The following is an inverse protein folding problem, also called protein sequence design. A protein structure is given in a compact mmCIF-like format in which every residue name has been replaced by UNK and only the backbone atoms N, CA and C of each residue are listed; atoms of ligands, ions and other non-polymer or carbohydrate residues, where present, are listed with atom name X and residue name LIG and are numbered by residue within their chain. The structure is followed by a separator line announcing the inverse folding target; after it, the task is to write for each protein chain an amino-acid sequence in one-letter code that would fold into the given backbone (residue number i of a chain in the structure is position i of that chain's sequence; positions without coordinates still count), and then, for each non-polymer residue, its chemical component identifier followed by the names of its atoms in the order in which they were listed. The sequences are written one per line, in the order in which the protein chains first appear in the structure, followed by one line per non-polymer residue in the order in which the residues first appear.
data_IF_501663512938
#
_entry.id   IF_501663512938
#
_cell.length_a   1.000
_cell.length_b   1.000
_cell.length_c   1.000
_cell.angle_alpha   90.00
_cell.angle_beta   90.00
_cell.angle_gamma   90.00
#
_symmetry.space_group_name_H-M   'P 1'
#
loop_
_entity.id
_entity.type
_entity.pdbx_description
1 polymer ?
#
# COMPACT_ATOMS: atom_id res chain seq x y z
N UNK A 1 -10.34 -9.09 -1.42
CA UNK A 1 -9.68 -8.06 -0.68
C UNK A 1 -8.53 -7.60 -2.18
N UNK A 2 -8.13 -5.81 -1.78
CA UNK A 2 -7.58 -5.55 -3.08
C UNK A 2 -6.50 -4.48 -2.34
N UNK A 3 -5.00 -4.98 -2.57
CA UNK A 3 -3.81 -4.22 -2.11
C UNK A 3 -3.98 -2.95 -3.47
N UNK A 4 -4.95 -1.60 -2.84
CA UNK A 4 -4.84 -0.46 -3.58
C UNK A 4 -3.44 0.21 -3.92
N UNK A 5 -2.66 0.38 -3.02
CA UNK A 5 -1.36 1.08 -3.08
C UNK A 5 -0.61 0.75 -3.89
N UNK A 6 0.00 -0.91 -3.67
CA UNK A 6 0.84 -1.46 -5.04
C UNK A 6 -0.04 -1.26 -6.03
N UNK A 7 -1.25 -1.64 -6.83
CA UNK A 7 -2.10 -1.63 -7.80
C UNK A 7 -1.58 -0.21 -8.29
N UNK A 8 -1.51 1.06 -7.70
CA UNK A 8 -1.33 2.55 -7.66
C UNK A 8 0.14 2.95 -8.04
N UNK A 9 1.11 2.02 -7.07
CA UNK A 9 2.45 1.88 -7.71
C UNK A 9 2.89 1.51 -8.95
N UNK A 10 2.35 0.40 -8.81
CA UNK A 10 2.53 -0.49 -10.00
C UNK A 10 2.24 -0.02 -11.71
N UNK A 11 0.76 0.71 -11.20
CA UNK A 11 0.15 0.88 -12.72
C UNK A 11 0.52 2.52 -12.98
N UNK A 12 0.98 3.40 -12.26
CA UNK A 12 1.59 4.99 -11.87
C UNK A 12 2.67 4.97 -13.60
N UNK A 13 3.63 4.03 -13.32
CA UNK A 13 4.57 4.62 -14.64
C UNK A 13 4.12 3.88 -15.85
N UNK A 14 2.66 3.32 -15.88
CA UNK A 14 2.29 2.98 -17.09
C UNK A 14 1.68 3.96 -18.45
N UNK A 15 1.18 4.64 -17.94
CA UNK A 15 1.02 6.11 -18.88
C UNK A 15 1.77 7.59 -18.08
N UNK A 16 2.34 8.02 -18.90
CA UNK A 16 3.38 9.38 -18.59
C UNK A 16 2.45 10.49 -18.99
N UNK A 17 3.18 11.54 -18.43
CA UNK A 17 2.85 13.06 -18.64
C UNK A 17 3.87 13.19 -19.69
N UNK A 18 3.52 14.14 -20.47
CA UNK A 18 4.47 15.31 -20.91
C UNK A 18 4.79 16.17 -20.60
N UNK A 19 6.13 16.18 -20.01
CA UNK A 19 7.08 17.08 -19.41
C UNK A 19 6.61 19.14 -20.07
N UNK A 20 6.41 19.97 -19.40
CA UNK A 20 6.14 21.36 -19.68
C UNK A 20 7.51 21.72 -20.50
N UNK A 21 7.21 22.55 -21.74
CA UNK A 21 8.30 23.33 -21.99
C UNK A 21 9.21 24.17 -21.20
N UNK A 22 8.33 24.90 -20.74
CA UNK A 22 9.28 25.35 -19.38
C UNK A 22 9.90 24.76 -18.18
N UNK A 23 10.69 24.98 -17.86
CA UNK A 23 12.00 24.06 -16.81
C UNK A 23 11.45 24.38 -15.78
N UNK A 24 10.81 25.70 -15.65
CA UNK A 24 10.30 26.05 -14.06
C UNK A 24 8.62 25.27 -13.23
N UNK A 25 8.51 24.98 -14.59
CA UNK A 25 7.27 24.15 -14.73
C UNK A 25 6.93 22.78 -15.16
N UNK A 26 8.54 22.29 -14.69
CA UNK A 26 8.15 20.90 -14.57
C UNK A 26 7.60 19.99 -13.57
N UNK A 27 7.10 19.16 -14.09
CA UNK A 27 6.85 17.95 -12.94
C UNK A 27 7.97 17.01 -12.79
N UNK A 28 7.31 16.01 -11.40
CA UNK A 28 8.35 14.97 -11.32
C UNK A 28 8.29 14.05 -12.07
N UNK A 29 9.63 13.87 -12.25
CA UNK A 29 9.90 12.69 -13.58
C UNK A 29 9.41 10.88 -13.82
N UNK A 30 8.97 10.86 -12.16
CA UNK A 30 8.33 9.71 -12.09
C UNK A 30 7.21 9.90 -12.83
N UNK A 31 6.49 10.96 -12.56
CA UNK A 31 4.66 11.17 -13.66
C UNK A 31 4.97 11.32 -15.07
N UNK A 32 6.43 11.52 -15.64
CA UNK A 32 6.34 11.21 -16.73
C UNK A 32 6.67 10.08 -17.57
N UNK A 33 6.74 9.16 -16.77
CA UNK A 33 7.37 7.87 -17.11
C UNK A 33 6.03 6.71 -17.91
N UNK A 34 6.29 6.73 -19.19
CA UNK A 34 5.04 5.72 -19.63
C UNK A 34 5.84 4.02 -20.21
N UNK A 35 5.63 3.35 -19.47
CA UNK A 35 5.91 1.60 -20.43
C UNK A 35 5.38 1.29 -21.41
N UNK A 36 3.97 2.02 -22.03
CA UNK A 36 3.27 1.94 -22.61
C UNK A 36 3.70 2.86 -23.70
N UNK A 37 4.52 3.79 -24.02
CA UNK A 37 4.59 4.48 -24.47
C UNK A 37 3.66 5.60 -24.70
N UNK A 38 2.11 5.52 -24.00
CA UNK A 38 1.23 6.46 -24.11
C UNK A 38 1.32 7.47 -23.34
N UNK A 39 0.68 8.26 -23.46
CA UNK A 39 0.93 9.98 -22.71
C UNK A 39 -0.81 10.34 -22.86
N UNK A 40 -1.10 10.75 -21.18
CA UNK A 40 -2.35 11.42 -21.08
C UNK A 40 -2.77 12.60 -22.25
N UNK A 41 -1.88 13.48 -22.77
CA UNK A 41 -2.28 14.44 -23.63
C UNK A 41 -2.49 14.09 -24.63
N UNK A 42 -2.12 12.50 -25.17
CA UNK A 42 -2.60 12.00 -26.80
C UNK A 42 -4.11 11.25 -26.36
N UNK A 43 -4.78 11.89 -24.97
CA UNK A 43 -6.12 10.83 -25.08
C UNK A 43 -7.39 11.85 -25.64
N UNK A 44 -6.45 13.47 -25.27
CA UNK A 44 -7.72 14.67 -26.04
C UNK A 44 -6.93 16.02 -25.61
N UNK A 45 -6.96 16.53 -26.49
CA UNK A 45 -6.53 17.98 -26.95
C UNK A 45 -6.34 18.79 -26.07
N UNK A 46 -7.39 18.89 -24.74
CA UNK A 46 -7.74 19.45 -23.42
C UNK A 46 -6.81 18.83 -22.40
N UNK A 47 -6.38 17.71 -22.47
CA UNK A 47 -5.79 16.98 -21.59
C UNK A 47 -4.47 17.38 -21.20
N UNK A 48 -4.09 18.91 -21.14
CA UNK A 48 -2.60 19.58 -21.00
C UNK A 48 -2.03 20.08 -19.41
N UNK A 49 -0.91 20.11 -19.01
CA UNK A 49 -0.26 20.28 -17.80
C UNK A 49 -1.33 21.84 -17.94
N UNK A 50 -0.94 22.65 -18.22
CA UNK A 50 -1.39 23.90 -18.26
C UNK A 50 -2.66 23.98 -17.81
N UNK A 51 -3.61 23.13 -18.85
CA UNK A 51 -5.09 22.55 -18.47
C UNK A 51 -5.17 22.12 -17.04
N UNK A 52 -4.34 21.79 -16.16
CA UNK A 52 -4.15 20.46 -15.30
C UNK A 52 -4.50 21.79 -14.30
N UNK A 53 -2.94 22.50 -14.14
CA UNK A 53 -2.88 24.16 -13.31
C UNK A 53 -3.98 24.69 -13.36
N UNK A 54 -4.55 24.62 -14.27
CA UNK A 54 -5.72 25.69 -14.61
C UNK A 54 -7.06 24.96 -13.77
N UNK A 55 -7.52 24.04 -13.47
CA UNK A 55 -8.13 23.79 -12.59
C UNK A 55 -7.77 22.98 -11.57
N UNK A 56 -6.17 23.52 -10.67
CA UNK A 56 -6.16 22.89 -9.31
C UNK A 56 -6.23 24.44 -8.96
N UNK A 57 -7.10 24.10 -7.42
CA UNK A 57 -7.25 25.05 -6.84
C UNK A 57 -6.83 25.67 -6.23
N UNK A 58 -7.31 27.31 -5.98
CA UNK A 58 -6.35 28.34 -5.38
C UNK A 58 -5.71 28.02 -4.07
N UNK A 59 -6.65 27.27 -3.11
CA UNK A 59 -6.61 27.08 -1.65
C UNK A 59 -5.71 25.99 -2.01
N UNK A 60 -5.04 24.68 -2.82
CA UNK A 60 -4.71 23.96 -2.66
C UNK A 60 -2.63 23.94 -2.06
N UNK A 61 -2.69 25.03 -2.07
CA UNK A 61 -1.40 25.69 -1.07
C UNK A 61 -1.28 25.22 0.41
N UNK A 62 -2.69 25.21 1.05
CA UNK A 62 -3.22 24.81 2.36
C UNK A 62 -3.46 23.74 2.61
N UNK A 63 -2.99 22.33 1.78
CA UNK A 63 -3.34 21.45 1.92
C UNK A 63 -1.65 20.72 2.75
N UNK A 64 -0.80 21.78 2.57
CA UNK A 64 0.61 21.82 2.78
C UNK A 64 0.43 22.08 4.40
N UNK A 65 1.47 21.49 5.09
CA UNK A 65 1.49 22.43 6.61
C UNK A 65 2.22 23.60 6.78
N UNK A 66 2.06 24.64 7.35
CA UNK A 66 2.90 25.60 7.48
C UNK A 66 4.30 25.26 8.10
N UNK A 67 5.23 26.15 7.41
CA UNK A 67 6.65 26.14 7.99
C UNK A 67 6.69 26.40 9.59
N UNK A 68 7.40 25.85 10.71
CA UNK A 68 7.42 26.34 11.79
C UNK A 68 8.97 26.27 12.61
N UNK A 69 10.01 27.00 12.95
CA UNK A 69 10.95 26.79 13.57
C UNK A 69 10.95 26.01 14.57
N UNK A 70 10.53 25.80 15.02
CA UNK A 70 10.78 24.56 16.40
C UNK A 70 10.92 23.32 15.98
N UNK A 71 10.29 22.89 14.77
CA UNK A 71 10.13 21.35 14.39
C UNK A 71 11.42 21.00 13.61
N UNK A 72 11.27 19.69 13.88
CA UNK A 72 12.58 18.89 12.61
C UNK A 72 12.10 18.40 11.56
N UNK A 73 12.51 18.83 10.45
CA UNK A 73 11.90 18.58 8.90
C UNK A 73 12.96 17.39 8.63
N UNK A 74 12.40 15.92 8.04
CA UNK A 74 13.51 15.14 7.71
C UNK A 74 13.17 15.56 6.41
N UNK A 75 14.45 14.89 5.55
CA UNK A 75 14.40 14.75 4.00
C UNK A 75 13.17 14.38 3.28
N UNK A 76 12.89 15.25 2.79
CA UNK A 76 11.82 14.96 1.43
C UNK A 76 10.29 15.41 2.40
N UNK A 77 10.30 16.01 3.33
CA UNK A 77 9.28 16.34 4.22
C UNK A 77 8.62 17.98 3.25
N UNK A 78 7.35 18.21 3.40
CA UNK A 78 6.89 19.35 2.42
C UNK A 78 6.24 20.26 3.45
N UNK A 79 6.53 21.59 3.02
CA UNK A 79 5.94 22.94 3.96
C UNK A 79 5.82 24.01 2.91
N UNK A 80 4.57 24.67 3.44
CA UNK A 80 4.35 25.90 2.63
C UNK A 80 5.02 27.39 3.49
N UNK A 81 5.50 28.19 2.95
CA UNK A 81 6.45 29.19 3.61
C UNK A 81 6.50 30.09 2.67
N UNK A 82 5.59 31.48 2.71
CA UNK A 82 5.45 32.48 2.17
C UNK A 82 4.86 32.60 0.91
N UNK A 83 4.13 32.12 0.67
CA UNK A 83 3.04 31.38 -0.66
C UNK A 83 3.76 30.62 -1.14
N UNK A 84 4.83 29.89 -1.07
CA UNK A 84 5.44 28.94 -1.56
C UNK A 84 5.61 27.49 -1.10
N UNK A 85 5.83 26.54 -1.86
CA UNK A 85 6.13 24.65 -1.47
C UNK A 85 7.32 24.88 -1.49
N UNK A 86 8.12 24.01 -0.01
CA UNK A 86 9.54 24.07 -0.13
C UNK A 86 9.29 22.46 0.36
N UNK A 87 10.50 21.69 -0.40
CA UNK A 87 10.54 20.57 -0.08
C UNK A 87 11.92 20.46 0.89
N UNK A 88 12.11 19.53 2.26
CA UNK A 88 13.39 19.56 2.76
C UNK A 88 14.28 18.48 1.96
N UNK A 89 15.43 18.94 1.64
CA UNK A 89 16.58 18.19 0.44
C UNK A 89 17.46 17.20 1.84
N UNK A 90 17.85 18.25 2.90
CA UNK A 90 18.23 17.66 4.03
C UNK A 90 17.45 17.57 5.45
N UNK A 91 17.57 17.26 6.72
CA UNK A 91 17.41 17.28 7.63
C UNK A 91 17.81 18.48 8.23
N UNK A 92 16.88 18.89 8.96
CA UNK A 92 17.03 20.15 9.56
C UNK A 92 16.04 20.78 10.35
N UNK A 93 16.97 21.49 11.37
CA UNK A 93 15.66 22.77 12.37
C UNK A 93 15.75 24.07 12.44
N UNK A 94 14.75 24.66 12.40
CA UNK A 94 15.09 26.17 13.00
C UNK A 94 15.31 27.18 11.36
N UNK A 95 16.11 26.42 9.88
CA UNK A 95 16.14 26.88 8.89
C UNK A 95 15.36 26.74 8.37
N UNK A 96 14.94 28.70 7.86
CA UNK A 96 13.98 29.27 7.13
C UNK A 96 14.18 28.61 5.25
N UNK A 97 12.84 28.39 4.97
CA UNK A 97 12.98 28.24 3.47
C UNK A 97 13.41 29.36 3.02
N UNK A 98 14.08 30.12 2.39
CA UNK A 98 14.47 31.07 1.53
C UNK A 98 14.79 30.90 -0.02
N UNK A 99 15.08 31.81 -0.82
CA UNK A 99 15.22 31.52 -1.88
C UNK A 99 16.88 32.40 -1.94
N UNK A 100 17.29 30.86 -2.38
CA UNK A 100 19.26 31.52 -2.15
C UNK A 100 19.24 31.59 -3.45
N UNK A 101 19.92 32.85 -3.88
CA UNK A 101 20.19 33.55 -5.13
C UNK A 101 21.12 32.40 -6.23
N UNK A 102 21.79 31.01 -5.29
CA UNK A 102 22.95 29.70 -5.89
C UNK A 102 21.89 28.86 -6.19
N UNK A 103 20.79 29.06 -6.27
CA UNK A 103 19.66 27.66 -6.26
C UNK A 103 18.70 27.60 -7.89
N UNK A 104 19.54 28.77 -8.57
CA UNK A 104 18.87 29.31 -10.06
C UNK A 104 18.93 27.68 -11.15
N UNK A 105 19.67 26.74 -10.73
CA UNK A 105 19.64 25.60 -11.36
C UNK A 105 18.83 24.64 -11.35
N UNK A 106 17.35 24.69 -11.77
CA UNK A 106 16.60 23.84 -11.65
C UNK A 106 16.51 22.11 -12.30
N UNK A 107 17.59 21.58 -12.40
CA UNK A 107 17.81 20.21 -12.23
C UNK A 107 16.78 19.86 -10.82
N UNK A 108 16.01 19.00 -11.17
CA UNK A 108 15.17 18.41 -10.25
C UNK A 108 16.08 17.17 -9.98
N UNK A 109 17.35 17.52 -9.52
CA UNK A 109 18.32 16.19 -8.95
C UNK A 109 18.55 16.45 -7.57
N UNK A 110 17.17 15.53 -6.78
CA UNK A 110 17.40 15.49 -4.77
C UNK A 110 18.60 14.79 -4.61
N UNK A 111 19.60 14.22 -5.33
CA UNK A 111 20.82 14.17 -4.92
C UNK A 111 21.86 15.34 -5.18
N UNK A 112 21.79 15.88 -5.45
CA UNK A 112 23.14 17.20 -5.21
C UNK A 112 23.06 17.94 -4.20
N UNK A 113 23.98 17.41 -3.77
CA UNK A 113 24.23 17.91 -1.96
C UNK A 113 24.74 19.09 -2.03
N UNK A 114 24.91 20.08 -2.90
CA UNK A 114 25.45 21.26 -3.13
C UNK A 114 23.74 22.43 -2.72
N UNK A 115 22.91 21.66 -3.07
CA UNK A 115 21.61 22.11 -2.91
C UNK A 115 21.47 22.46 -1.37
N UNK A 116 20.87 23.84 -0.75
CA UNK A 116 20.91 24.09 0.30
C UNK A 116 19.33 23.21 1.33
N UNK A 117 18.94 23.58 2.56
CA UNK A 117 18.26 22.20 3.26
C UNK A 117 17.21 22.44 2.69
N UNK A 118 16.89 23.61 1.59
CA UNK A 118 15.27 23.65 0.99
C UNK A 118 15.63 24.00 -0.05
N UNK A 119 14.64 23.50 -0.91
CA UNK A 119 14.56 23.19 -2.49
C UNK A 119 12.91 23.60 -3.04
N UNK A 120 12.55 24.91 -3.74
CA UNK A 120 11.20 25.17 -3.72
C UNK A 120 10.90 23.96 -4.86
N UNK A 121 9.46 23.85 -4.58
CA UNK A 121 8.78 22.82 -4.76
C UNK A 121 7.69 23.13 -6.01
N UNK A 122 7.52 22.34 -6.86
CA UNK A 122 6.58 22.48 -7.79
C UNK A 122 5.44 21.94 -7.31
N UNK A 123 4.72 22.18 -6.39
CA UNK A 123 2.91 21.50 -6.03
C UNK A 123 2.25 21.16 -7.06
N UNK A 124 2.02 21.40 -8.28
CA UNK A 124 1.47 20.98 -9.54
C UNK A 124 1.87 19.38 -10.11
N UNK A 125 2.91 18.82 -9.52
CA UNK A 125 3.51 17.24 -9.37
C UNK A 125 2.58 16.47 -8.30
N UNK A 126 1.81 17.15 -7.04
CA UNK A 126 1.35 16.18 -5.92
C UNK A 126 -0.50 16.89 -6.81
N UNK A 127 -0.54 17.48 -6.91
CA UNK A 127 -1.43 17.67 -8.04
C UNK A 127 -2.16 16.72 -9.03
N UNK A 128 -0.97 16.85 -9.85
CA UNK A 128 -1.00 15.92 -11.14
C UNK A 128 -1.02 14.62 -10.51
N UNK A 129 0.12 14.06 -9.24
CA UNK A 129 -0.45 12.99 -8.92
C UNK A 129 -1.28 12.15 -8.39
N UNK A 130 -1.88 12.72 -7.33
CA UNK A 130 -3.14 12.66 -7.34
C UNK A 130 -4.65 12.47 -8.12
N UNK A 131 -4.49 13.09 -9.27
CA UNK A 131 -5.55 12.85 -10.24
C UNK A 131 -5.38 12.08 -11.07
N UNK A 132 -3.67 11.40 -11.21
CA UNK A 132 -3.56 10.04 -11.95
C UNK A 132 -3.84 8.99 -11.11
N UNK A 133 -3.51 8.90 -9.64
CA UNK A 133 -3.74 7.87 -8.75
C UNK A 133 -5.36 8.01 -9.05
N UNK A 134 -6.31 9.04 -8.72
CA UNK A 134 -7.47 9.06 -8.17
C UNK A 134 -8.17 8.09 -9.84
N UNK A 135 -7.92 8.82 -11.09
CA UNK A 135 -7.79 7.98 -12.47
C UNK A 135 -7.80 6.57 -12.42
N UNK A 136 -6.34 6.25 -12.04
CA UNK A 136 -6.15 4.47 -11.20
C UNK A 136 -6.45 3.76 -10.98
N UNK A 137 -7.64 4.84 -9.64
CA UNK A 137 -8.47 3.75 -8.47
C UNK A 137 -9.46 3.44 -9.07
N UNK A 138 -10.19 4.65 -10.02
CA UNK A 138 -11.36 4.69 -10.54
C UNK A 138 -11.84 3.72 -11.68
N UNK A 139 -10.28 3.51 -12.64
CA UNK A 139 -9.94 2.40 -13.26
C UNK A 139 -10.12 1.00 -12.92
N UNK A 140 -9.44 0.59 -12.26
CA UNK A 140 -9.35 -0.58 -11.04
C UNK A 140 -10.87 -0.73 -11.01
N UNK A 141 -11.69 -0.11 -10.07
CA UNK A 141 -12.94 0.09 -9.18
C UNK A 141 -13.75 -0.52 -10.45
N UNK A 142 -13.89 0.46 -11.49
CA UNK A 142 -14.87 0.16 -12.53
C UNK A 142 -14.68 -0.82 -13.75
N UNK A 143 -13.51 -1.46 -13.33
CA UNK A 143 -12.87 -2.93 -14.27
C UNK A 143 -13.65 -4.24 -13.34
N UNK A 144 -13.16 -3.89 -12.41
CA UNK A 144 -14.03 -4.93 -11.12
C UNK A 144 -15.15 -4.89 -10.99
N UNK A 145 -15.79 -4.55 -11.32
CA UNK A 145 -17.39 -3.70 -11.41
C UNK A 145 -18.00 -4.18 -12.81
N UNK A 146 -17.56 -3.73 -14.45
CA UNK A 146 -18.08 -4.20 -15.35
C UNK A 146 -17.51 -6.01 -15.56
N UNK A 147 -16.30 -6.60 -14.84
CA UNK A 147 -16.16 -7.72 -15.30
C UNK A 147 -16.69 -8.80 -14.08
N UNK A 148 -17.77 -8.07 -13.29
CA UNK A 148 -18.17 -9.06 -12.19
C UNK A 148 -16.96 -10.06 -11.16
N UNK A 149 -16.07 -9.01 -11.03
CA UNK A 149 -14.91 -9.58 -10.37
C UNK A 149 -14.86 -9.51 -8.86
N UNK A 150 -16.08 -9.55 -8.39
CA UNK A 150 -16.35 -9.42 -6.43
C UNK A 150 -15.98 -10.34 -5.74
N UNK A 151 -15.99 -12.19 -6.72
CA UNK A 151 -15.97 -13.10 -5.92
C UNK A 151 -14.46 -13.16 -5.95
N UNK A 152 -13.42 -12.87 -6.72
CA UNK A 152 -12.52 -12.63 -6.48
C UNK A 152 -11.61 -11.93 -5.93
N UNK A 153 -12.59 -11.30 -4.81
CA UNK A 153 -12.31 -9.79 -4.13
C UNK A 153 -12.76 -10.42 -2.74
N UNK A 154 -13.48 -11.59 -2.48
CA UNK A 154 -14.22 -12.01 -1.03
C UNK A 154 -13.47 -12.17 -0.11
N UNK A 155 -13.92 -12.02 1.33
CA UNK A 155 -13.23 -12.48 2.34
C UNK A 155 -13.41 -14.06 2.83
N UNK A 156 -12.69 -14.10 3.26
CA UNK A 156 -12.64 -15.89 3.20
C UNK A 156 -12.46 -16.38 5.05
N UNK A 157 -11.93 -15.43 5.38
CA UNK A 157 -11.58 -15.15 6.76
C UNK A 157 -11.80 -14.07 7.56
N UNK A 158 -13.08 -13.92 7.75
CA UNK A 158 -12.76 -12.23 8.90
C UNK A 158 -12.55 -12.61 10.60
N UNK A 159 -11.60 -10.92 10.61
CA UNK A 159 -10.93 -10.86 11.98
C UNK A 159 -10.74 -12.02 12.96
N UNK A 160 -9.76 -12.93 12.85
CA UNK A 160 -9.12 -14.17 14.04
C UNK A 160 -8.23 -13.21 14.60
N UNK A 161 -8.11 -14.30 15.72
CA UNK A 161 -6.64 -13.77 16.89
C UNK A 161 -5.98 -15.12 16.53
N UNK A 162 -4.56 -14.99 16.07
CA UNK A 162 -3.77 -16.07 16.87
C UNK A 162 -4.53 -17.14 18.18
N UNK A 163 -4.59 -16.08 19.42
CA UNK A 163 -4.81 -16.75 21.01
C UNK A 163 -6.49 -15.89 20.51
N UNK A 164 -7.16 -16.41 20.77
CA UNK A 164 -8.54 -16.16 21.21
C UNK A 164 -9.39 -16.45 22.49
N UNK A 165 -8.60 -17.21 23.26
CA UNK A 165 -8.82 -17.40 24.41
C UNK A 165 -8.41 -17.20 26.16
N UNK A 166 -8.95 -17.72 26.95
CA UNK A 166 -8.56 -17.38 28.67
C UNK A 166 -7.32 -18.36 28.38
N UNK A 167 -6.21 -18.53 28.10
CA UNK A 167 -5.51 -19.13 28.16
C UNK A 167 -4.39 -18.61 29.88
N UNK A 168 -4.01 -19.54 30.51
CA UNK A 168 -3.51 -19.66 31.70
C UNK A 168 -1.92 -18.60 31.48
N UNK A 169 -1.97 -17.98 31.52
CA UNK A 169 -0.70 -16.47 31.96
C UNK A 169 -0.03 -17.41 32.45
N UNK A 170 0.83 -17.66 31.75
CA UNK A 170 1.81 -18.44 32.36
C UNK A 170 3.02 -18.20 33.00
N UNK A 171 3.98 -16.91 32.60
CA UNK A 171 4.84 -16.49 33.50
C UNK A 171 5.49 -15.38 32.38
N UNK A 172 6.10 -14.51 33.14
CA UNK A 172 6.52 -13.28 32.71
C UNK A 172 8.15 -14.00 32.03
N UNK A 173 8.36 -13.70 30.73
CA UNK A 173 10.04 -13.99 30.05
C UNK A 173 10.10 -12.92 30.27
N UNK A 174 11.90 -12.99 30.89
CA UNK A 174 12.69 -12.46 31.15
C UNK A 174 13.37 -11.96 29.49
N UNK A 175 14.00 -10.82 29.81
CA UNK A 175 14.72 -10.77 28.20
C UNK A 175 15.75 -11.50 28.04
N UNK A 176 16.20 -12.64 27.74
CA UNK A 176 17.38 -13.42 27.27
C UNK A 176 18.45 -12.92 25.90
N UNK A 177 18.07 -11.58 25.41
CA UNK A 177 18.55 -11.31 24.08
C UNK A 177 18.58 -11.79 23.03
N UNK A 178 17.13 -12.34 22.91
CA UNK A 178 16.83 -13.18 21.75
C UNK A 178 15.86 -11.92 20.45
N UNK A 179 15.58 -12.21 19.29
CA UNK A 179 14.66 -11.93 18.51
C UNK A 179 13.18 -13.19 18.75
N UNK A 180 12.61 -12.22 19.17
CA UNK A 180 11.50 -13.47 18.95
C UNK A 180 9.84 -13.02 18.68
N UNK A 181 9.39 -13.95 18.03
CA UNK A 181 8.12 -13.50 17.03
C UNK A 181 7.29 -14.38 16.50
N UNK A 182 6.67 -14.53 15.69
CA UNK A 182 5.57 -15.53 14.95
C UNK A 182 6.27 -15.74 13.57
N UNK A 183 6.44 -17.16 13.38
CA UNK A 183 6.68 -17.32 11.57
C UNK A 183 5.76 -17.77 11.43
N UNK A 184 5.05 -16.73 10.57
CA UNK A 184 3.56 -17.11 9.37
C UNK A 184 3.76 -17.61 8.20
N UNK A 185 3.22 -18.88 8.05
CA UNK A 185 3.51 -19.37 6.30
C UNK A 185 2.38 -19.81 5.95
N UNK A 186 1.62 -18.64 4.61
CA UNK A 186 0.48 -18.79 3.90
C UNK A 186 0.92 -20.04 3.26
N UNK A 187 -0.71 -20.42 3.59
CA UNK A 187 -0.63 -21.94 2.84
C UNK A 187 -0.35 -21.79 1.22
N UNK A 188 0.27 -22.20 0.78
CA UNK A 188 -0.24 -22.42 -1.29
C UNK A 188 -1.25 -22.40 -1.86
N UNK A 189 -1.69 -20.74 -2.01
CA UNK A 189 -3.08 -20.29 -3.03
C UNK A 189 -2.83 -19.16 -3.55
N UNK A 190 -2.81 -19.47 -4.60
CA UNK A 190 -2.35 -18.44 -5.72
C UNK A 190 -3.79 -17.02 -5.56
N UNK A 191 -3.42 -16.12 -4.91
CA UNK A 191 -4.83 -15.16 -4.87
C UNK A 191 -5.49 -14.91 -3.62
N UNK A 192 -4.95 -15.76 -2.47
CA UNK A 192 -5.37 -15.59 -1.62
C UNK A 192 -3.96 -14.79 -0.83
N UNK A 193 -4.58 -13.79 0.22
CA UNK A 193 -3.58 -12.64 0.78
C UNK A 193 -3.86 -12.53 2.32
N UNK A 194 -3.04 -12.78 2.98
CA UNK A 194 -3.25 -12.57 4.95
C UNK A 194 -3.42 -11.06 4.93
N UNK A 195 -4.21 -10.44 5.44
CA UNK A 195 -3.88 -9.12 6.52
C UNK A 195 -3.75 -9.16 7.69
N UNK A 196 -2.97 -8.41 7.88
CA UNK A 196 -2.86 -7.93 9.62
C UNK A 196 -3.38 -6.95 9.93
N UNK A 197 -4.71 -7.01 10.69
CA UNK A 197 -5.93 -5.68 10.96
C UNK A 197 -5.28 -5.48 12.19
N UNK A 198 -4.82 -6.23 13.14
CA UNK A 198 -4.24 -5.09 14.70
C UNK A 198 -2.86 -6.30 14.94
N UNK A 199 -1.95 -5.98 15.87
CA UNK A 199 -1.30 -6.35 16.86
C UNK A 199 -1.41 -5.96 18.26
N UNK A 200 -1.34 -7.19 18.99
CA UNK A 200 -1.59 -7.15 20.44
C UNK A 200 -0.31 -7.28 21.31
N UNK A 201 0.27 -6.68 22.10
CA UNK A 201 1.62 -6.60 22.55
C UNK A 201 0.69 -6.70 24.33
N UNK A 202 1.07 -7.60 24.88
CA UNK A 202 0.96 -8.49 26.19
C UNK A 202 2.78 -7.84 27.30
N UNK A 203 2.39 -6.87 27.78
CA UNK A 203 3.55 -6.97 28.74
C UNK A 203 3.73 -6.64 30.20
N UNK A 204 4.26 -6.46 30.70
CA UNK A 204 4.65 -5.56 32.34
C UNK A 204 5.56 -4.91 32.73
N UNK A 205 5.78 -4.29 33.62
CA UNK A 205 6.85 -3.78 33.96
C UNK A 205 7.24 -2.51 33.45
N UNK A 206 6.82 -2.00 32.48
CA UNK A 206 7.50 -0.49 31.85
C UNK A 206 6.40 -0.72 30.34
N UNK A 207 7.00 0.96 30.46
CA UNK A 207 6.29 1.15 29.36
C UNK A 207 7.06 1.98 28.46
N UNK A 208 6.92 1.85 27.54
CA UNK A 208 7.87 2.75 26.38
C UNK A 208 7.39 2.45 24.59
N UNK A 209 8.37 2.28 23.76
CA UNK A 209 8.51 1.79 22.46
C UNK A 209 8.92 0.98 22.52
N UNK A 210 7.73 0.13 21.57
CA UNK A 210 8.54 -1.53 21.08
C UNK A 210 8.42 -1.39 19.70
N UNK A 211 10.00 -1.56 19.22
CA UNK A 211 9.90 -2.15 17.87
C UNK A 211 9.99 -3.37 17.25
N UNK A 212 8.96 -3.35 16.45
CA UNK A 212 8.64 -4.59 15.74
C UNK A 212 9.11 -4.66 13.85
N UNK A 213 9.74 -5.87 13.70
CA UNK A 213 9.97 -6.01 12.42
C UNK A 213 9.73 -7.06 11.53
N UNK A 214 8.90 -6.63 10.14
CA UNK A 214 8.63 -7.49 9.52
C UNK A 214 9.39 -8.15 8.16
N UNK A 215 9.99 -9.56 8.45
CA UNK A 215 10.70 -10.04 7.49
C UNK A 215 10.11 -10.97 6.42
N UNK A 216 10.47 -11.41 5.28
CA UNK A 216 10.01 -12.31 4.73
C UNK A 216 11.43 -12.95 4.24
N UNK A 217 11.23 -14.71 4.03
CA UNK A 217 12.46 -15.25 3.72
C UNK A 217 13.18 -15.06 2.08
N UNK A 218 12.11 -14.40 1.29
CA UNK A 218 12.93 -14.36 -0.08
C UNK A 218 14.12 -12.94 -0.14
N UNK A 219 13.91 -12.31 1.21
CA UNK A 219 15.07 -11.15 1.45
C UNK A 219 15.62 -10.51 2.42
N UNK A 220 16.87 -10.71 2.80
CA UNK A 220 17.62 -10.35 3.95
C UNK A 220 17.02 -8.75 5.02
N UNK A 221 16.86 -8.08 4.31
CA UNK A 221 16.45 -6.65 4.79
C UNK A 221 14.49 -6.72 5.05
N UNK A 222 14.27 -6.24 6.49
CA UNK A 222 13.05 -5.99 6.70
C UNK A 222 12.40 -5.83 5.84
N UNK A 223 10.23 -6.36 5.15
CA UNK A 223 10.31 -5.52 4.66
C UNK A 223 9.34 -4.36 4.81
N UNK A 224 9.10 -4.30 6.42
CA UNK A 224 8.54 -3.31 7.38
C UNK A 224 9.53 -3.47 8.57
N UNK A 225 9.28 -2.01 9.23
CA UNK A 225 9.67 -1.58 10.59
C UNK A 225 8.20 -0.99 11.65
N UNK A 226 7.87 -1.33 12.24
CA UNK A 226 6.61 -0.96 12.79
C UNK A 226 6.59 -0.25 14.69
N UNK A 227 7.07 0.60 14.81
CA UNK A 227 7.08 1.48 16.47
C UNK A 227 5.67 1.86 17.06
N UNK A 228 5.49 0.59 18.08
CA UNK A 228 4.11 0.65 19.05
C UNK A 228 4.66 1.25 20.15
N UNK A 229 3.88 2.58 20.88
CA UNK A 229 3.96 2.82 21.79
C UNK A 229 3.49 2.12 22.68
N UNK A 230 3.85 1.09 23.72
CA UNK A 230 3.21 0.48 24.65
C UNK A 230 3.07 1.21 26.13
N UNK A 231 1.82 1.81 26.24
CA UNK A 231 1.66 1.96 27.58
C UNK A 231 0.42 1.55 28.74
N UNK A 232 0.32 0.02 28.73
CA UNK A 232 -0.69 -0.86 29.27
C UNK A 232 0.44 -1.39 30.34
N UNK A 233 0.49 -1.00 31.46
CA UNK A 233 1.42 -2.05 33.02
C UNK A 233 0.24 -3.06 33.38
N UNK A 234 -1.10 -3.19 33.15
CA UNK A 234 -1.60 -4.41 33.57
C UNK A 234 -1.84 -5.65 33.73
N UNK A 235 -1.04 -5.84 32.75
CA UNK A 235 -0.97 -6.93 31.97
C UNK A 235 -2.06 -7.73 30.94
N UNK A 236 -2.42 -6.50 30.68
CA UNK A 236 -3.83 -7.15 29.17
C UNK A 236 -3.31 -6.82 27.63
N UNK A 237 -3.79 -7.27 26.97
CA UNK A 237 -3.25 -6.89 26.11
C UNK A 237 -3.68 -5.66 25.55
N UNK A 238 -2.77 -4.63 25.14
CA UNK A 238 -2.87 -2.95 24.08
C UNK A 238 -2.81 -3.66 22.50
N UNK A 239 -3.94 -3.35 21.97
CA UNK A 239 -3.78 -3.57 20.52
C UNK A 239 -3.75 -2.31 19.57
N UNK A 240 -2.87 -2.84 19.02
CA UNK A 240 -2.69 -1.96 17.79
C UNK A 240 -3.14 -1.65 16.53
N UNK A 241 -3.89 -0.81 15.89
CA UNK A 241 -3.67 -1.10 14.16
C UNK A 241 -2.93 -0.49 13.74
N UNK A 242 -2.46 -0.89 12.81
CA UNK A 242 -1.14 -0.60 11.90
C UNK A 242 -2.02 0.77 10.98
N UNK A 243 -1.15 1.76 10.97
CA UNK A 243 -1.68 3.32 10.24
C UNK A 243 -1.90 2.83 8.22
N UNK A 244 -0.67 1.86 8.16
CA UNK A 244 -0.60 1.28 6.78
C UNK A 244 -1.24 -0.26 6.95
N UNK A 245 -2.24 -0.68 5.90
CA UNK A 245 -2.23 -2.18 5.57
C UNK A 245 -1.05 -3.11 5.63
N UNK A 246 -1.26 -4.11 6.38
CA UNK A 246 0.17 -4.79 6.52
C UNK A 246 -0.69 -6.32 5.71
N UNK A 247 -0.05 -6.57 4.79
CA UNK A 247 -0.50 -8.10 4.10
C UNK A 247 0.47 -8.95 3.96
N UNK A 248 0.71 -9.71 3.93
CA UNK A 248 1.56 -11.19 4.40
C UNK A 248 0.89 -11.84 2.51
N UNK A 249 0.73 -11.66 1.44
CA UNK A 249 1.02 -12.47 0.03
C UNK A 249 1.31 -13.86 0.30
N UNK A 250 1.17 -14.52 -0.85
CA UNK A 250 2.19 -15.38 -0.98
C UNK A 250 3.00 -14.77 -2.18
N UNK A 251 4.00 -15.28 -2.18
CA UNK A 251 5.32 -14.93 -3.02
C UNK A 251 6.01 -16.03 -3.48
N UNK A 252 5.59 -16.56 -5.28
CA UNK A 252 6.22 -17.70 -5.76
C UNK A 252 7.32 -17.62 -5.74
N UNK A 253 8.14 -18.85 -5.22
CA UNK A 253 9.81 -18.42 -4.73
C UNK A 253 10.17 -18.11 -4.09
N UNK A 254 9.79 -17.89 -2.99
CA UNK A 254 9.80 -16.99 -1.84
C UNK A 254 11.18 -17.68 -0.95
N UNK A 255 11.69 -19.09 -1.29
CA UNK A 255 12.14 -19.80 -0.44
C UNK A 255 13.62 -19.71 -0.93
N UNK A 256 13.73 -19.41 -2.21
CA UNK A 256 15.22 -19.41 -2.86
C UNK A 256 15.37 -20.40 -3.52
N UNK A 257 15.11 -21.23 -2.91
CA UNK A 257 15.51 -23.58 -3.09
C UNK A 257 14.87 -23.81 -4.55
N UNK A 258 14.12 -22.73 -5.66
CA UNK A 258 13.59 -23.26 -6.80
C UNK A 258 11.96 -23.52 -6.52
N UNK A 259 12.14 -24.46 -5.01
CA UNK A 259 10.89 -24.75 -4.82
C UNK A 259 9.26 -23.47 -4.52
N UNK A 260 8.32 -24.41 -5.15
CA UNK A 260 7.60 -23.32 -5.55
C UNK A 260 6.59 -23.07 -4.02
N UNK A 261 7.32 -22.97 -3.18
CA UNK A 261 7.30 -21.98 -1.56
C UNK A 261 6.90 -21.10 -1.82
N UNK A 262 5.60 -20.29 -0.94
CA UNK A 262 5.76 -18.99 -0.86
C UNK A 262 6.21 -18.48 0.45
N UNK A 263 7.10 -19.14 0.62
CA UNK A 263 8.36 -18.26 1.80
C UNK A 263 7.22 -18.38 2.99
N UNK A 264 8.19 -17.54 3.89
CA UNK A 264 7.53 -17.76 5.55
C UNK A 264 7.98 -15.82 5.64
N UNK A 265 6.39 -15.21 6.86
CA UNK A 265 6.60 -14.13 7.01
C UNK A 265 7.18 -14.44 8.52
N UNK A 266 8.09 -13.49 8.91
CA UNK A 266 8.48 -13.50 10.38
C UNK A 266 8.07 -12.08 11.02
N UNK A 267 7.32 -11.86 11.91
CA UNK A 267 6.96 -10.65 12.75
C UNK A 267 7.48 -10.78 14.11
N UNK A 268 8.67 -9.83 14.33
CA UNK A 268 9.11 -10.12 15.73
C UNK A 268 9.60 -9.29 16.42
N UNK A 269 10.39 -9.05 17.40
CA UNK A 269 11.33 -7.93 17.95
C UNK A 269 12.09 -8.57 18.90
N UNK A 270 13.24 -7.86 18.92
CA UNK A 270 14.66 -7.46 19.92
C UNK A 270 14.28 -7.54 20.91
N UNK A 271 14.42 -8.36 22.15
CA UNK A 271 14.36 -8.05 23.28
C UNK A 271 15.45 -7.46 23.90
N UNK A 272 16.49 -7.33 23.44
CA UNK A 272 17.49 -6.05 23.52
C UNK A 272 17.07 -4.24 23.38
N UNK A 273 16.22 -4.49 22.39
CA UNK A 273 15.57 -3.41 22.23
C UNK A 273 14.11 -3.11 23.20
N UNK A 274 13.38 -3.59 24.18
CA UNK A 274 12.98 -3.39 25.02
C UNK A 274 13.15 -2.55 26.17
N UNK A 275 12.66 -1.70 26.38
CA UNK A 275 12.42 -0.34 27.49
C UNK A 275 12.40 -1.36 28.77
N UNK A 276 13.74 -0.55 29.49
CA UNK A 276 14.56 -1.32 30.90
C UNK A 276 13.13 -1.28 31.87
N UNK A 277 13.43 -2.81 32.30
CA UNK A 277 12.53 -3.41 32.97
C UNK A 277 10.87 -4.16 32.29
N UNK A 278 10.52 -3.82 31.25
CA UNK A 278 9.58 -4.30 30.67
C UNK A 278 9.92 -5.73 30.34
N UNK A 279 9.02 -6.57 30.56
CA UNK A 279 8.83 -8.18 30.62
C UNK A 279 7.71 -8.66 29.21
N UNK A 280 7.46 -9.76 28.69
CA UNK A 280 6.44 -10.28 27.51
C UNK A 280 5.66 -11.16 28.69
N UNK A 281 4.42 -10.95 28.71
CA UNK A 281 3.65 -12.21 29.12
C UNK A 281 3.54 -13.07 28.18
N UNK A 282 3.54 -14.39 28.59
CA UNK A 282 3.91 -15.57 27.52
C UNK A 282 2.07 -15.94 27.83
N UNK A 283 1.46 -16.61 27.11
CA UNK A 283 0.34 -17.06 27.50
C UNK A 283 0.84 -18.89 26.50
N UNK A 284 1.16 -19.96 27.25
CA UNK A 284 1.49 -21.09 26.94
C UNK A 284 0.10 -21.38 26.30
N UNK A 285 0.18 -21.72 24.96
CA UNK A 285 -0.68 -22.51 23.98
C UNK A 285 0.68 -23.44 23.13
N UNK A 286 -0.11 -24.84 22.93
CA UNK A 286 0.71 -25.51 21.61
C UNK A 286 0.11 -25.19 20.30
N UNK A 287 0.84 -24.43 19.57
CA UNK A 287 0.24 -24.05 17.85
C UNK A 287 0.64 -25.01 17.30
N UNK A 288 1.07 -26.31 17.50
CA UNK A 288 1.34 -27.32 16.28
C UNK A 288 -0.08 -28.07 16.26
N UNK A 289 -0.37 -28.22 17.89
CA UNK A 289 -1.87 -29.03 17.63
C UNK A 289 -3.34 -28.38 18.04
N UNK A 290 -4.15 -29.03 17.51
CA UNK A 290 -5.57 -28.55 17.70
C UNK A 290 -6.08 -28.45 19.19
N UNK A 291 -6.56 -27.03 19.60
CA UNK A 291 -6.47 -26.32 20.80
C UNK A 291 -7.53 -27.53 21.59
N UNK A 292 -7.54 -27.90 22.90
CA UNK A 292 -8.16 -29.01 23.50
C UNK A 292 -9.46 -28.09 23.95
N UNK A 293 -10.89 -28.64 23.62
CA UNK A 293 -11.92 -27.07 23.94
C UNK A 293 -12.10 -27.63 25.67
N UNK A 294 -11.63 -27.94 26.39
CA UNK A 294 -12.17 -28.57 27.88
C UNK A 294 -10.99 -28.07 28.41
N UNK A 295 -9.60 -27.79 27.93
CA UNK A 295 -8.02 -27.23 28.76
C UNK A 295 -7.94 -26.06 28.90
N UNK A 296 -8.18 -25.28 27.56
CA UNK A 296 -7.65 -24.05 27.75
C UNK A 296 -8.49 -22.81 27.24
N UNK A 297 -9.78 -23.13 26.74
CA UNK A 297 -10.56 -22.47 26.62
C UNK A 297 -10.59 -21.85 25.19
N UNK A 298 -9.78 -22.42 24.40
CA UNK A 298 -9.71 -22.25 22.86
C UNK A 298 -10.89 -22.63 22.11
N UNK A 299 -11.09 -21.37 20.91
CA UNK A 299 -12.38 -22.02 19.80
C UNK A 299 -11.19 -23.28 19.26
N UNK A 300 -11.46 -24.18 19.06
CA UNK A 300 -11.17 -25.35 17.91
C UNK A 300 -11.70 -24.44 16.76
N UNK A 301 -12.68 -24.03 16.50
CA UNK A 301 -13.23 -23.63 15.64
C UNK A 301 -12.62 -22.54 14.79
N UNK A 302 -12.37 -21.38 15.37
CA UNK A 302 -11.15 -20.72 14.90
C UNK A 302 -10.16 -21.19 14.36
N UNK A 303 -9.31 -22.10 15.11
CA UNK A 303 -7.85 -22.92 15.04
C UNK A 303 -7.96 -23.51 13.54
N UNK A 304 -9.08 -24.48 13.59
CA UNK A 304 -9.32 -25.20 12.11
C UNK A 304 -9.54 -24.00 11.17
N UNK A 305 -10.61 -23.09 11.44
CA UNK A 305 -10.39 -21.85 9.69
C UNK A 305 -9.24 -21.11 9.86
N UNK A 306 -8.80 -20.74 10.47
CA UNK A 306 -7.42 -19.96 10.47
C UNK A 306 -6.02 -21.22 9.80
N UNK A 307 -5.61 -22.11 10.21
CA UNK A 307 -4.91 -23.09 9.72
C UNK A 307 -5.15 -23.39 7.91
N UNK A 308 -6.96 -23.50 7.66
CA UNK A 308 -6.81 -23.80 6.41
C UNK A 308 -6.28 -22.57 5.89
N UNK A 309 -5.64 -21.62 5.58
CA UNK A 309 -4.90 -20.67 5.09
C UNK A 309 -3.82 -19.90 5.67
N UNK A 310 -3.18 -20.35 6.65
CA UNK A 310 -1.85 -20.19 7.31
C UNK A 310 -1.27 -21.08 8.67
N UNK A 311 -0.44 -21.07 8.68
CA UNK A 311 0.52 -22.15 9.75
C UNK A 311 0.83 -20.95 10.32
N UNK A 312 0.76 -21.02 11.69
CA UNK A 312 1.91 -20.10 12.49
C UNK A 312 2.80 -20.75 13.34
N UNK A 313 4.13 -20.58 13.77
CA UNK A 313 4.98 -20.91 14.54
C UNK A 313 5.54 -20.18 15.24
N UNK A 314 6.00 -20.16 16.55
CA UNK A 314 6.50 -19.46 17.53
C UNK A 314 8.11 -19.51 17.65
N UNK A 315 8.82 -18.46 16.98
CA UNK A 315 10.65 -19.02 17.40
C UNK A 315 11.42 -17.85 18.00
N UNK A 316 12.45 -17.99 18.37
CA UNK A 316 13.64 -17.13 18.68
C UNK A 316 14.72 -17.39 18.35
N UNK A 317 15.45 -16.45 17.94
CA UNK A 317 16.63 -16.78 16.88
C UNK A 317 17.76 -15.79 17.93
N UNK A 318 19.24 -16.11 18.66
CA UNK A 318 19.97 -15.32 19.21
C UNK A 318 20.26 -13.67 18.53
N UNK A 319 19.88 -12.22 19.20
CA UNK A 319 20.13 -11.64 18.91
C UNK A 319 21.84 -10.85 18.23
N UNK A 320 22.01 -10.86 17.29
CA UNK A 320 23.32 -9.92 16.97
C UNK A 320 23.38 -8.37 18.23
N UNK A 321 24.68 -8.41 18.80
CA UNK A 321 24.98 -7.01 19.13
C UNK A 321 23.92 -5.88 19.03
N UNK A 322 24.58 -5.65 16.94
CA UNK A 322 24.15 -4.68 16.65
C UNK A 322 23.09 -4.34 15.99
N UNK A 323 22.35 -5.47 16.22
CA UNK A 323 20.99 -5.91 15.13
C UNK A 323 19.82 -4.56 14.68
N UNK A 324 19.88 -3.73 16.21
CA UNK A 324 19.05 -2.06 16.09
C UNK A 324 19.40 -1.25 15.20
N UNK A 325 20.75 -1.82 14.66
CA UNK A 325 21.24 -0.80 13.60
C UNK A 325 21.45 -1.37 12.29
N UNK A 326 21.88 -3.17 12.26
CA UNK A 326 21.61 -3.62 10.68
C UNK A 326 21.23 -4.98 11.13
N UNK A 327 19.43 -4.59 11.00
CA UNK A 327 18.36 -5.74 10.88
C UNK A 327 18.79 -6.83 10.14
N UNK A 328 19.13 -6.30 8.44
CA UNK A 328 19.75 -7.50 7.97
C UNK A 328 20.46 -8.81 8.07
N UNK A 329 21.00 -8.43 9.60
CA UNK A 329 21.53 -10.02 10.17
C UNK A 329 20.53 -10.81 10.85
N UNK A 330 19.24 -10.61 10.37
CA UNK A 330 18.31 -11.82 10.49
C UNK A 330 18.30 -13.15 9.96
N UNK A 331 18.99 -14.05 10.66
CA UNK A 331 19.81 -15.41 9.82
C UNK A 331 18.68 -16.27 10.62
N UNK A 332 17.65 -16.55 9.03
CA UNK A 332 16.54 -17.76 9.14
C UNK A 332 17.18 -19.13 9.50
N UNK A 333 18.47 -19.10 8.88
CA UNK A 333 18.99 -20.56 9.36
C UNK A 333 19.63 -20.84 11.23
N UNK A 334 19.33 -20.08 11.92
CA UNK A 334 19.17 -20.06 12.79
C UNK A 334 18.11 -20.17 14.01
N UNK A 335 17.03 -20.55 13.29
CA UNK A 335 15.98 -20.04 14.11
C UNK A 335 15.31 -21.44 14.95
N UNK A 336 15.06 -21.14 16.42
CA UNK A 336 14.87 -22.47 17.31
C UNK A 336 13.60 -22.34 17.49
N UNK A 337 12.45 -23.04 17.33
CA UNK A 337 10.47 -22.95 17.38
C UNK A 337 11.05 -23.54 18.76
N UNK A 338 9.75 -23.29 19.45
CA UNK A 338 8.76 -23.06 20.88
C UNK A 338 7.51 -23.28 20.51
N UNK A 339 6.72 -24.50 20.46
CA UNK A 339 5.71 -24.42 20.34
C UNK A 339 4.75 -24.01 21.14
N UNK A 340 4.57 -23.54 22.21
CA UNK A 340 4.26 -22.93 23.63
C UNK A 340 4.66 -21.96 23.82
N UNK A 341 5.29 -21.08 22.94
CA UNK A 341 5.21 -19.19 23.64
C UNK A 341 4.72 -18.90 22.57
N UNK A 342 4.09 -17.55 23.37
CA UNK A 342 3.83 -16.80 22.29
C UNK A 342 4.52 -15.37 22.76
N UNK A 343 5.34 -15.05 23.33
CA UNK A 343 6.47 -13.87 23.33
C UNK A 343 5.43 -12.57 23.85
N UNK A 344 4.58 -12.54 24.44
CA UNK A 344 3.36 -11.33 24.63
C UNK A 344 2.93 -10.83 23.83
N UNK A 345 2.91 -11.75 22.27
CA UNK A 345 2.32 -11.09 21.77
C UNK A 345 1.09 -12.21 20.74
N UNK A 346 -0.08 -11.12 20.20
CA UNK A 346 -0.95 -11.94 19.64
C UNK A 346 -1.52 -10.76 17.97
N UNK A 347 -2.08 -11.48 17.08
CA UNK A 347 -1.91 -10.89 15.94
C UNK A 347 -3.60 -11.21 15.73
N UNK A 348 -4.65 -9.96 15.43
CA UNK A 348 -5.80 -10.33 14.15
C UNK A 348 -5.49 -10.26 13.08
N UNK A 349 -5.82 -11.18 12.52
CA UNK A 349 -5.45 -11.10 11.12
C UNK A 349 -7.38 -11.26 10.07
N UNK A 350 -7.62 -10.86 8.61
CA UNK A 350 -8.20 -11.55 8.12
C UNK A 350 -7.44 -11.88 6.77
N UNK A 351 -8.21 -12.79 5.98
CA UNK A 351 -7.92 -13.85 4.86
C UNK A 351 -8.80 -13.22 3.60
N UNK A 352 -8.52 -13.22 2.98
CA UNK A 352 -9.62 -12.83 1.41
C UNK A 352 -8.61 -13.20 0.07
N UNK A 353 -9.23 -13.55 -1.10
CA UNK A 353 -8.73 -13.20 -2.38
C UNK A 353 -8.59 -11.92 -2.37
N UNK A 354 -7.33 -12.22 -3.62
CA UNK A 354 -6.92 -10.83 -3.66
C UNK A 354 -6.41 -11.34 -5.25
N UNK A 355 -6.68 -10.21 -6.18
CA UNK A 355 -6.60 -10.62 -7.58
C UNK A 355 -5.20 -8.90 -8.03
N UNK A 356 -5.06 -8.46 -6.86
CA UNK A 356 -3.48 -7.63 -7.16
C UNK A 356 -2.23 -7.85 -8.20
N UNK A 357 -2.29 -9.48 -7.28
CA UNK A 357 -1.00 -9.60 -8.53
C UNK A 357 -1.11 -9.82 -9.85
N UNK A 358 -2.41 -10.04 -10.19
CA UNK A 358 -2.94 -10.50 -11.61
C UNK A 358 -2.58 -9.20 -12.87
N UNK A 359 -3.29 -8.01 -11.38
CA UNK A 359 -3.27 -6.32 -12.12
C UNK A 359 -1.70 -6.22 -12.37
N UNK A 360 -1.41 -6.29 -11.21
CA UNK A 360 0.24 -6.47 -11.02
C UNK A 360 1.12 -6.49 -12.42
N UNK A 361 0.90 -7.64 -12.64
CA UNK A 361 1.90 -9.01 -13.41
C UNK A 361 1.53 -8.68 -14.94
N UNK A 362 0.30 -7.60 -15.22
CA UNK A 362 -0.37 -7.40 -16.54
C UNK A 362 -0.89 -6.17 -16.80
N UNK A 363 -0.55 -5.28 -16.08
CA UNK A 363 -0.66 -3.59 -15.86
C UNK A 363 -0.33 -3.04 -16.96
N UNK A 364 0.14 -3.34 -18.16
CA UNK A 364 0.08 -3.26 -19.45
C UNK A 364 -0.80 -3.11 -20.19
N UNK A 365 -2.40 -3.79 -20.26
CA UNK A 365 -3.28 -4.29 -20.47
C UNK A 365 -4.17 -2.64 -20.19
N UNK A 366 -3.85 -2.29 -18.67
CA UNK A 366 -4.74 -1.08 -18.16
C UNK A 366 -4.65 0.08 -18.98
N UNK A 367 -3.42 0.18 -19.62
CA UNK A 367 -2.49 1.63 -19.96
C UNK A 367 -3.68 2.53 -21.00
N UNK A 368 -4.80 1.83 -21.83
CA UNK A 368 -5.84 2.59 -22.90
C UNK A 368 -6.85 3.20 -21.80
N UNK A 369 -6.73 1.97 -20.93
CA UNK A 369 -8.04 2.38 -20.00
C UNK A 369 -7.65 3.62 -18.90
N UNK A 370 -6.62 3.59 -17.98
CA UNK A 370 -6.16 4.59 -17.39
C UNK A 370 -5.92 5.57 -18.13
N UNK A 371 -5.41 5.89 -19.34
CA UNK A 371 -5.10 7.07 -20.46
C UNK A 371 -6.37 7.73 -20.20
N UNK A 372 -7.64 6.78 -20.95
CA UNK A 372 -8.93 7.50 -20.65
C UNK A 372 -9.94 8.02 -20.19
N UNK A 373 -9.42 7.42 -18.72
CA UNK A 373 -9.89 7.61 -17.59
C UNK A 373 -9.52 9.44 -16.69
N UNK A 374 -8.53 9.09 -16.86
CA UNK A 374 -7.62 10.14 -16.20
C UNK A 374 -8.25 11.29 -17.24
N UNK A 375 -8.10 11.52 -18.86
CA UNK A 375 -8.39 12.41 -19.07
C UNK A 375 -10.01 12.43 -19.07
N UNK A 376 -10.79 11.38 -19.01
CA UNK A 376 -12.18 12.26 -18.61
C UNK A 376 -12.03 12.70 -17.41
N UNK A 377 -11.57 12.37 -16.26
CA UNK A 377 -11.37 13.00 -14.91
C UNK A 377 -11.41 14.70 -14.99
N UNK A 378 -10.33 14.91 -15.69
CA UNK A 378 -9.92 15.87 -16.29
C UNK A 378 -10.60 17.04 -17.03
N UNK A 379 -11.50 16.47 -17.69
CA UNK A 379 -12.27 17.72 -18.71
C UNK A 379 -13.74 17.36 -17.91
N UNK A 380 -14.07 16.81 -17.27
CA UNK A 380 -15.27 16.81 -16.10
C UNK A 380 -14.91 18.07 -15.19
N UNK A 381 -14.20 17.96 -14.78
CA UNK A 381 -13.66 18.94 -13.67
C UNK A 381 -13.14 20.30 -14.64
N UNK A 382 -12.78 20.61 -15.85
CA UNK A 382 -13.20 21.73 -16.59
C UNK A 382 -14.25 22.02 -17.03
N UNK A 383 -15.16 21.17 -17.11
CA UNK A 383 -16.72 21.53 -17.62
C UNK A 383 -17.17 21.55 -16.35
N UNK A 384 -16.67 21.44 -15.49
CA UNK A 384 -18.04 21.61 -13.87
C UNK A 384 -17.28 22.75 -13.20
N UNK A 385 -15.81 23.50 -13.50
CA UNK A 385 -15.92 24.41 -12.97
C UNK A 385 -15.69 25.78 -13.54
N UNK A 386 -16.81 26.68 -13.03
CA UNK A 386 -16.98 27.90 -13.42
C UNK A 386 -15.91 28.46 -13.52
N UNK A 387 -15.03 29.06 -12.72
CA UNK A 387 -13.70 29.99 -12.47
C UNK A 387 -12.36 29.21 -13.88
N UNK A 388 -12.39 28.33 -14.13
CA UNK A 388 -11.51 27.51 -14.87
C UNK A 388 -10.87 28.50 -16.42
N UNK A 389 -10.79 29.20 -16.49
CA UNK A 389 -9.74 30.33 -17.79
C UNK A 389 -9.13 29.17 -18.26
N UNK A 390 -9.58 27.91 -18.59
CA UNK A 390 -8.89 26.87 -19.67
C UNK A 390 -9.21 27.92 -21.28
N UNK A 391 -7.93 28.05 -22.02
CA UNK A 391 -7.89 28.73 -22.98
C UNK A 391 -8.80 28.51 -24.38
N UNK A 392 -10.34 28.79 -23.78
CA UNK A 392 -11.11 28.31 -24.57
C UNK A 392 -10.71 29.18 -26.35
N UNK A 393 -9.93 29.85 -26.63
CA UNK A 393 -10.04 30.69 -27.55
C UNK A 393 -9.12 29.51 -28.74
N UNK A 394 -8.28 28.70 -28.47
CA UNK A 394 -7.84 27.67 -29.06
C UNK A 394 -8.62 26.30 -29.22
N UNK A 395 -9.33 26.16 -28.78
CA UNK A 395 -10.90 24.95 -28.97
C UNK A 395 -11.87 25.47 -29.00
N UNK A 396 -12.92 26.01 -29.74
CA UNK A 396 -14.11 26.54 -29.40
C UNK A 396 -15.20 25.61 -28.62
N UNK A 397 -14.37 24.82 -27.92
CA UNK A 397 -15.39 23.93 -27.04
C UNK A 397 -15.91 24.39 -25.66
N UNK A 398 -17.31 24.08 -26.13
CA UNK A 398 -18.54 25.15 -24.94
C UNK A 398 -18.26 23.81 -23.99
N UNK A 399 -19.22 24.05 -22.79
CA UNK A 399 -19.33 23.24 -21.56
C UNK A 399 -19.87 22.12 -22.20
N UNK A 400 -20.99 22.41 -23.02
CA UNK A 400 -21.63 20.94 -23.50
C UNK A 400 -21.50 20.51 -24.26
N UNK A 401 -20.79 20.58 -24.97
CA UNK A 401 -19.43 19.51 -26.20
C UNK A 401 -18.69 19.11 -25.38
N UNK A 402 -18.01 19.18 -24.28
CA UNK A 402 -17.69 18.61 -23.32
C UNK A 402 -18.23 17.75 -22.45
N UNK A 403 -19.56 18.17 -22.05
CA UNK A 403 -20.12 17.11 -21.48
C UNK A 403 -20.76 15.56 -22.58
N UNK A 404 -21.30 16.38 -23.72
CA UNK A 404 -21.43 15.79 -24.46
C UNK A 404 -20.06 14.07 -25.29
N UNK A 405 -19.08 15.02 -24.94
CA UNK A 405 -17.78 14.14 -25.32
C UNK A 405 -17.53 12.95 -24.35
N UNK A 406 -18.09 12.96 -23.07
CA UNK A 406 -17.81 12.38 -21.94
C UNK A 406 -19.18 11.64 -21.89
N UNK A 407 -20.29 12.29 -21.95
CA UNK A 407 -22.04 11.44 -21.28
C UNK A 407 -22.37 11.01 -23.01
N UNK A 408 -22.09 11.40 -24.33
CA UNK A 408 -22.44 10.96 -25.54
C UNK A 408 -23.47 12.32 -25.76
N UNK A 409 -23.61 12.43 -26.96
CA UNK A 409 -24.42 13.31 -27.49
C UNK A 409 -25.89 13.35 -27.11
N UNK A 410 -27.29 13.73 -27.57
CA UNK A 410 -28.57 13.61 -27.13
C UNK A 410 -29.29 12.89 -28.43
N UNK A 411 -28.28 13.14 -29.55
CA UNK A 411 -28.20 12.33 -31.03
C UNK A 411 -27.85 11.04 -30.87
N UNK A 412 -27.82 10.35 -30.02
CA UNK A 412 -27.28 9.02 -29.70
C UNK A 412 -26.54 8.39 -30.53
N UNK A 413 -25.24 9.00 -31.14
CA UNK A 413 -24.29 8.46 -32.28
C UNK A 413 -23.19 8.47 -31.14
N UNK A 414 -22.78 6.99 -31.02
CA UNK A 414 -21.69 6.90 -30.24
C UNK A 414 -20.22 7.10 -30.67
N UNK A 415 -19.66 8.00 -30.17
CA UNK A 415 -19.14 8.87 -30.12
C UNK A 415 -17.98 9.84 -29.52
N UNK A 416 -17.15 10.43 -29.29
CA UNK A 416 -16.52 10.85 -28.21
C UNK A 416 -15.43 9.67 -27.00
N UNK A 417 -14.93 10.49 -26.26
CA UNK A 417 -13.96 10.11 -24.76
C UNK A 417 -14.63 9.11 -24.01
N UNK A 418 -16.08 9.37 -23.88
CA UNK A 418 -16.86 8.67 -22.84
C UNK A 418 -17.42 7.58 -23.23
N UNK A 419 -17.41 7.14 -24.82
CA UNK A 419 -17.72 6.19 -25.55
C UNK A 419 -16.68 4.74 -25.64
N UNK A 420 -15.69 5.52 -26.14
CA UNK A 420 -13.91 5.22 -26.34
C UNK A 420 -13.76 4.19 -25.04
N UNK A 421 -13.46 5.07 -23.54
CA UNK A 421 -13.51 4.68 -22.40
C UNK A 421 -14.64 2.65 -22.23
N UNK A 422 -15.78 3.20 -22.21
CA UNK A 422 -16.75 2.11 -22.30
C UNK A 422 -15.82 1.26 -23.21
N UNK A 423 -15.62 1.22 -24.49
CA UNK A 423 -15.16 0.09 -25.43
C UNK A 423 -13.89 0.06 -24.75
N UNK A 424 -12.98 0.38 -24.16
CA UNK A 424 -11.81 0.33 -23.56
C UNK A 424 -11.99 -0.62 -22.34
N UNK A 425 -12.91 -0.41 -21.46
CA UNK A 425 -13.49 -0.87 -20.49
C UNK A 425 -13.85 -2.52 -21.08
N UNK A 426 -14.81 -2.50 -22.23
CA UNK A 426 -15.13 -4.25 -22.61
C UNK A 426 -14.01 -4.80 -23.49
N UNK A 427 -12.69 -4.09 -23.66
CA UNK A 427 -11.97 -4.83 -24.59
C UNK A 427 -10.73 -5.07 -23.53
N UNK A 428 -11.03 -4.96 -22.14
CA UNK A 428 -10.07 -4.99 -21.20
C UNK A 428 -10.47 -6.74 -20.86
N UNK A 429 -9.47 -7.70 -20.66
CA UNK A 429 -9.74 -8.71 -19.96
C UNK A 429 -8.86 -9.18 -19.62
N UNK A 430 -8.43 -9.90 -18.01
CA UNK A 430 -7.52 -10.40 -17.35
C UNK A 430 -7.25 -11.74 -17.33
N UNK A 431 -6.27 -12.29 -17.23
CA UNK A 431 -5.76 -13.52 -17.23
C UNK A 431 -5.58 -13.97 -15.73
N UNK A 432 -6.62 -14.37 -15.44
CA UNK A 432 -6.42 -15.04 -14.08
C UNK A 432 -6.62 -16.65 -13.58
N UNK A 433 -6.12 -17.27 -14.82
CA UNK A 433 -5.40 -18.65 -14.73
C UNK A 433 -4.67 -18.74 -14.15
N UNK A 434 -4.61 -19.80 -12.88
CA UNK A 434 -3.59 -19.92 -11.76
C UNK A 434 -3.76 -19.18 -10.62
N UNK A 435 -5.18 -18.58 -10.36
CA UNK A 435 -6.05 -18.57 -9.14
C UNK A 435 -7.03 -19.57 -8.36
N UNK A 436 -6.82 -19.25 -7.24
CA UNK A 436 -7.01 -20.49 -6.17
C UNK A 436 -8.44 -20.80 -6.43
N UNK A 437 -9.00 -21.97 -7.10
CA UNK A 437 -10.41 -22.23 -7.15
C UNK A 437 -11.45 -21.61 -6.35
N UNK A 438 -10.62 -21.45 -4.36
CA UNK A 438 -11.81 -20.92 -3.77
C UNK A 438 -12.08 -19.63 -4.01
N UNK A 439 -11.08 -18.74 -4.70
CA UNK A 439 -11.18 -17.23 -5.17
C UNK A 439 -11.98 -17.44 -6.57
N UNK A 440 -11.94 -18.72 -7.15
CA UNK A 440 -13.05 -18.42 -8.37
C UNK A 440 -14.58 -18.29 -8.44
N UNK A 441 -15.42 -17.51 -8.88
CA UNK A 441 -16.70 -18.05 -8.88
C UNK A 441 -16.71 -19.54 -9.28
N UNK A 442 -17.41 -20.34 -8.17
CA UNK A 442 -18.49 -21.43 -8.94
C UNK A 442 -19.11 -21.33 -9.91
N UNK A 443 -18.86 -20.99 -11.25
CA UNK A 443 -19.87 -21.03 -12.22
C UNK A 443 -20.90 -21.66 -12.47
N UNK A 444 -21.82 -21.77 -11.94
CA UNK A 444 -23.36 -22.07 -12.67
C UNK A 444 -23.28 -21.99 -14.10
N UNK A 445 -22.43 -21.99 -14.45
CA UNK A 445 -22.54 -22.23 -15.91
C UNK A 445 -23.13 -23.79 -16.47
N UNK A 446 -24.27 -23.61 -15.71
CA UNK A 446 -25.13 -24.64 -15.91
C UNK A 446 -25.04 -24.57 -17.77
N UNK A 447 -24.49 -25.53 -17.95
CA UNK A 447 -24.24 -26.20 -19.64
C UNK A 447 -25.55 -25.94 -19.98
N UNK A 448 -25.45 -24.56 -20.93
CA UNK A 448 -26.38 -24.40 -21.88
C UNK A 448 -26.56 -25.61 -23.29
N UNK A 449 -27.31 -26.61 -22.72
CA UNK A 449 -27.30 -28.00 -23.75
C UNK A 449 -28.62 -26.75 -24.74
N UNK A 450 -27.49 -26.61 -26.25
CA UNK A 450 -28.07 -26.29 -27.06
C UNK A 450 -28.71 -27.40 -27.51
N UNK A 451 -30.19 -27.43 -27.32
CA UNK A 451 -30.98 -28.45 -28.15
C UNK A 451 -30.57 -28.19 -29.73
N UNK A 452 -30.41 -28.99 -30.57
CA UNK A 452 -29.90 -28.78 -31.73
C UNK A 452 -31.43 -28.69 -32.53
#
# INVERSE_FOLDING_TARGET
MIRLQDIQKALLPVVGWQQDYNPEKQIDNELCQSESGLTFQGAHPLCTLANVRAIMPDDYLYSYPAWNQNLVYRKGTKVRHNGIVWIANLENVGIEPTVNDYNQDFNNDFNNEQAGPWVKYEMASDFVRNLTVNGINTAVQNFIQEKQLQQETKNLLERRTFFDGAARLAATIDPTGKIVGFEIVPVRAMGVTTKIERIGLQMVGATGMVRLYLFHSSQIAPMRVIDLTFTNTHGGFQWFTPNEPIYLPYIPGGDGDGNDSGGAWFLCYNQNELPQGMRALNVSKDWSVEPCQTCLGGSIESWRQMTKYLQVSPFSIHAPLDFAEYPEMFDIGQIGYTNTMNYGMNVEISVGCDISDFIISQRAIFATVIQKQVAANVLRTIAMNPDVRVNRNQVNVTRDELLYELDGAPTGRASGLGYELKQAYRALELDTRGLDRICLQCNNHGVKYRTV
#
